data_IF_332941431274
#
_entry.id   IF_332941431274
#
_cell.length_a   1.000
_cell.length_b   1.000
_cell.length_c   1.000
_cell.angle_alpha   90.00
_cell.angle_beta   90.00
_cell.angle_gamma   90.00
#
_symmetry.space_group_name_H-M   'P 1'
#
loop_
_entity.id
_entity.type
_entity.pdbx_description
1 polymer ?
#
# COMPACT_ATOMS: atom_id res chain seq x y z
N UNK A 1 -30.04 -13.09 -3.55
CA UNK A 1 -30.79 -11.80 -3.65
C UNK A 1 -29.52 -10.91 -4.25
N UNK A 2 -29.08 -10.16 -5.31
CA UNK A 2 -28.28 -9.51 -5.54
C UNK A 2 -28.03 -8.40 -4.67
N UNK A 3 -26.59 -8.61 -4.49
CA UNK A 3 -26.02 -7.18 -3.12
C UNK A 3 -25.97 -5.91 -3.81
N UNK A 4 -26.15 -6.04 -5.11
CA UNK A 4 -26.26 -5.20 -5.83
C UNK A 4 -27.70 -4.48 -5.72
N UNK A 5 -28.32 -3.66 -5.51
CA UNK A 5 -29.55 -2.50 -6.08
C UNK A 5 -29.15 -2.59 -7.32
N UNK A 6 -29.81 -2.88 -8.37
CA UNK A 6 -29.78 -2.07 -9.39
C UNK A 6 -30.71 -0.91 -9.71
N UNK A 7 -30.19 0.35 -10.59
CA UNK A 7 -30.48 1.27 -11.13
C UNK A 7 -31.23 2.46 -10.48
N UNK A 8 -30.54 3.53 -10.81
CA UNK A 8 -31.41 4.37 -11.36
C UNK A 8 -32.89 4.39 -12.48
N UNK A 9 -33.49 4.67 -12.52
CA UNK A 9 -35.25 4.49 -13.46
C UNK A 9 -34.62 4.13 -14.43
N UNK A 10 -33.45 4.59 -15.14
CA UNK A 10 -33.37 4.74 -16.85
C UNK A 10 -32.14 3.21 -17.24
N UNK A 11 -31.63 2.29 -16.00
CA UNK A 11 -30.83 0.98 -16.06
C UNK A 11 -29.38 1.44 -16.34
N UNK A 12 -28.87 2.55 -16.21
CA UNK A 12 -27.58 3.00 -16.44
C UNK A 12 -26.77 2.88 -15.29
N UNK A 13 -27.19 3.04 -14.24
CA UNK A 13 -26.11 3.65 -12.81
C UNK A 13 -26.20 2.19 -11.97
N UNK A 14 -25.28 1.72 -11.54
CA UNK A 14 -25.16 0.43 -10.42
C UNK A 14 -24.90 1.51 -9.02
N UNK A 15 -25.50 0.91 -7.88
CA UNK A 15 -24.72 1.37 -6.76
C UNK A 15 -24.66 0.61 -5.93
N UNK A 16 -23.73 0.51 -5.00
CA UNK A 16 -23.40 -0.35 -3.73
C UNK A 16 -22.92 0.42 -2.82
N UNK A 17 -23.16 0.13 -1.70
CA UNK A 17 -22.05 0.44 -0.27
C UNK A 17 -20.76 0.30 0.12
N UNK A 18 -20.09 0.51 0.25
CA UNK A 18 -18.51 0.38 0.92
C UNK A 18 -18.73 -0.04 2.53
N UNK A 19 -17.85 -1.83 2.51
CA UNK A 19 -18.14 -2.05 3.13
C UNK A 19 -16.84 -2.18 4.02
N UNK A 20 -16.95 -2.54 5.57
CA UNK A 20 -15.67 -2.92 6.18
C UNK A 20 -14.09 -2.28 5.74
N UNK A 21 -12.82 -2.60 5.56
CA UNK A 21 -12.03 -2.51 5.34
C UNK A 21 -11.82 -1.17 4.28
N UNK A 22 -12.40 -1.50 3.21
CA UNK A 22 -13.01 -0.98 1.93
C UNK A 22 -13.67 0.47 2.29
N UNK A 23 -14.54 0.46 3.35
CA UNK A 23 -14.99 1.81 3.97
C UNK A 23 -14.23 2.69 4.65
N UNK A 24 -13.53 1.65 5.51
CA UNK A 24 -12.03 2.42 6.27
C UNK A 24 -11.81 3.15 5.90
N UNK A 25 -10.97 2.30 4.59
CA UNK A 25 -9.85 3.29 3.85
C UNK A 25 -10.47 4.34 3.16
N UNK A 26 -11.71 4.35 3.13
CA UNK A 26 -12.51 5.43 2.19
C UNK A 26 -12.50 6.83 3.38
N UNK A 27 -13.03 6.44 4.63
CA UNK A 27 -13.05 7.46 5.89
C UNK A 27 -11.50 8.08 6.12
N UNK A 28 -10.60 7.36 5.85
CA UNK A 28 -8.93 7.73 5.64
C UNK A 28 -9.08 9.13 5.22
N UNK A 29 -9.79 8.71 4.12
CA UNK A 29 -9.76 9.71 2.98
C UNK A 29 -10.68 11.37 2.87
N UNK A 30 -11.26 11.20 3.65
CA UNK A 30 -12.28 12.34 4.19
C UNK A 30 -11.16 13.45 5.34
N UNK A 31 -10.60 12.85 5.87
CA UNK A 31 -10.18 13.74 7.20
C UNK A 31 -8.42 13.39 6.36
N UNK A 32 -8.22 13.34 5.43
CA UNK A 32 -6.80 14.00 4.89
C UNK A 32 -5.81 12.74 5.60
N UNK A 33 -6.29 11.55 5.78
CA UNK A 33 -5.35 10.75 6.82
C UNK A 33 -4.18 9.77 6.46
N UNK A 34 -5.22 9.37 5.38
CA UNK A 34 -3.76 7.66 4.85
C UNK A 34 -4.10 7.56 3.90
N UNK A 35 -3.50 7.47 2.81
CA UNK A 35 -2.85 6.62 1.73
C UNK A 35 -3.75 7.36 0.44
N UNK A 36 -3.23 8.02 0.09
CA UNK A 36 -3.75 7.94 -1.30
C UNK A 36 -2.46 7.00 -2.13
N UNK A 37 -2.77 5.78 -2.40
CA UNK A 37 -1.79 4.83 -3.08
C UNK A 37 -1.86 5.26 -4.24
N UNK A 38 -0.09 5.38 -5.05
CA UNK A 38 0.32 5.90 -6.27
C UNK A 38 1.29 4.29 -6.77
N UNK A 39 0.80 4.04 -7.93
CA UNK A 39 1.79 2.91 -8.94
C UNK A 39 1.84 3.57 -9.68
N UNK A 40 3.45 3.75 -10.02
CA UNK A 40 4.22 3.98 -10.81
C UNK A 40 4.79 3.48 -11.76
N UNK A 41 4.99 3.55 -13.30
CA UNK A 41 6.12 2.96 -14.62
C UNK A 41 6.48 3.61 -14.81
N UNK A 42 8.08 3.49 -15.37
CA UNK A 42 8.80 4.22 -15.86
C UNK A 42 9.16 3.18 -17.17
N UNK A 43 8.40 3.42 -18.77
CA UNK A 43 8.68 2.99 -19.46
C UNK A 43 9.11 3.31 -20.70
N UNK A 44 10.25 2.45 -21.57
CA UNK A 44 10.47 2.60 -22.96
C UNK A 44 9.72 2.39 -23.79
N UNK A 45 8.95 3.00 -24.53
CA UNK A 45 7.89 2.15 -25.80
C UNK A 45 8.60 2.21 -27.32
N UNK A 46 8.99 1.11 -27.50
CA UNK A 46 9.80 1.19 -28.64
C UNK A 46 9.21 0.32 -30.10
N UNK A 47 9.27 -0.12 -31.34
CA UNK A 47 8.70 -0.91 -32.35
C UNK A 47 10.22 -2.03 -32.27
N UNK A 48 9.98 -3.10 -33.36
CA UNK A 48 10.46 -3.73 -33.10
C UNK A 48 12.28 -3.75 -33.73
N UNK A 49 12.06 -2.64 -34.58
CA UNK A 49 13.58 -2.26 -34.56
C UNK A 49 14.04 -1.11 -33.55
N UNK A 50 13.38 -1.39 -32.46
CA UNK A 50 13.83 -0.65 -31.31
C UNK A 50 13.72 1.16 -31.62
N UNK A 51 13.21 1.58 -32.91
CA UNK A 51 12.66 3.06 -32.61
C UNK A 51 11.80 3.67 -31.87
N UNK A 52 11.96 4.52 -31.20
CA UNK A 52 10.87 4.44 -29.89
C UNK A 52 9.27 5.11 -30.95
N UNK A 53 8.29 4.94 -29.92
CA UNK A 53 6.85 5.01 -30.41
C UNK A 53 6.67 6.59 -30.60
N UNK A 54 6.02 7.21 -31.51
CA UNK A 54 5.52 8.23 -31.58
C UNK A 54 4.34 8.66 -30.46
N UNK A 55 4.85 10.33 -30.08
CA UNK A 55 3.78 10.38 -28.99
C UNK A 55 2.37 10.16 -29.47
N UNK A 56 1.58 9.82 -30.87
CA UNK A 56 0.17 9.89 -30.82
C UNK A 56 -0.16 8.61 -31.13
N UNK A 57 0.62 7.52 -31.49
CA UNK A 57 0.82 6.44 -30.86
C UNK A 57 0.79 5.65 -29.89
N UNK A 58 1.85 6.32 -28.88
CA UNK A 58 1.64 6.17 -27.24
C UNK A 58 0.25 6.46 -26.71
N UNK A 59 0.11 7.91 -27.34
CA UNK A 59 -1.64 8.22 -26.28
C UNK A 59 -2.45 7.51 -27.02
N UNK A 60 -3.13 6.81 -28.17
CA UNK A 60 -3.75 6.41 -29.07
C UNK A 60 -3.75 5.12 -28.06
N UNK A 61 -3.07 4.36 -28.08
CA UNK A 61 -2.64 2.87 -27.21
C UNK A 61 -3.03 3.27 -25.99
N UNK A 62 -2.58 4.34 -25.25
CA UNK A 62 -2.91 4.54 -23.92
C UNK A 62 -4.17 4.79 -23.43
N UNK A 63 -4.80 5.31 -24.44
CA UNK A 63 -6.44 5.57 -24.23
C UNK A 63 -6.89 4.42 -24.58
N UNK A 64 -6.61 3.77 -25.56
CA UNK A 64 -7.33 2.03 -25.78
C UNK A 64 -7.13 1.43 -24.71
N UNK A 65 -6.09 1.22 -24.02
CA UNK A 65 -5.31 0.23 -22.94
C UNK A 65 -6.47 0.46 -21.76
N UNK A 66 -6.59 2.17 -22.08
CA UNK A 66 -7.14 2.45 -20.34
C UNK A 66 -8.59 1.92 -20.53
N UNK A 67 -9.07 2.27 -21.50
CA UNK A 67 -10.95 1.76 -22.15
C UNK A 67 -11.09 0.25 -22.30
N UNK A 68 -9.57 -0.19 -22.23
CA UNK A 68 -9.62 -1.67 -22.36
C UNK A 68 -9.45 -2.19 -20.74
N UNK A 69 -8.87 -1.60 -19.93
CA UNK A 69 -8.64 -2.14 -18.70
C UNK A 69 -9.79 -1.58 -17.69
N UNK A 70 -11.02 -0.47 -18.13
CA UNK A 70 -12.33 -0.34 -17.82
C UNK A 70 -13.37 -1.83 -18.42
N UNK A 71 -13.24 -1.75 -18.96
CA UNK A 71 -13.75 -2.88 -19.92
C UNK A 71 -13.49 -4.00 -18.93
N UNK A 72 -12.15 -4.82 -18.75
CA UNK A 72 -11.75 -5.90 -17.73
C UNK A 72 -11.91 -5.71 -16.75
N UNK A 73 -11.52 -4.59 -15.74
CA UNK A 73 -11.72 -4.34 -14.50
C UNK A 73 -12.65 -3.04 -14.38
N UNK A 74 -14.43 -3.16 -14.14
CA UNK A 74 -15.29 -1.98 -13.85
C UNK A 74 -14.86 -1.24 -12.65
N UNK A 75 -14.37 -1.68 -12.09
CA UNK A 75 -13.71 -0.87 -10.43
C UNK A 75 -12.70 -0.22 -10.85
N UNK A 76 -11.94 0.56 -12.16
CA UNK A 76 -11.37 1.38 -12.30
C UNK A 76 -12.30 2.71 -12.78
N UNK A 77 -13.24 2.41 -13.04
CA UNK A 77 -14.06 3.53 -12.81
C UNK A 77 -15.67 3.61 -11.92
N UNK A 78 -15.27 2.84 -10.39
CA UNK A 78 -16.13 3.16 -9.61
C UNK A 78 -16.45 4.64 -9.38
N UNK A 79 -17.40 5.28 -9.05
CA UNK A 79 -17.20 6.88 -8.41
C UNK A 79 -17.88 6.47 -6.86
N UNK A 80 -17.10 7.40 -5.99
CA UNK A 80 -17.58 7.32 -4.40
C UNK A 80 -18.08 8.24 -4.22
N UNK A 81 -18.95 8.44 -3.23
CA UNK A 81 -19.81 9.60 -2.50
C UNK A 81 -19.74 8.91 -0.98
N UNK A 82 -19.44 10.01 0.01
CA UNK A 82 -19.70 9.73 1.27
C UNK A 82 -20.96 10.21 1.78
N UNK A 83 -22.21 9.72 2.57
CA UNK A 83 -22.95 10.10 3.29
C UNK A 83 -23.02 10.63 4.65
N UNK A 84 -22.95 11.49 4.97
CA UNK A 84 -22.58 12.11 6.36
C UNK A 84 -23.98 11.70 7.11
N UNK A 85 -24.98 11.84 7.24
CA UNK A 85 -26.25 11.35 7.33
C UNK A 85 -26.06 10.14 8.63
N UNK A 86 -25.41 8.90 7.79
CA UNK A 86 -25.23 7.34 8.27
C UNK A 86 -23.93 7.19 8.00
N UNK A 87 -23.22 8.36 8.00
CA UNK A 87 -21.32 7.70 7.93
C UNK A 87 -21.05 6.51 6.72
N UNK A 88 -21.86 6.52 6.23
CA UNK A 88 -21.88 5.52 4.97
C UNK A 88 -21.23 6.23 3.56
N UNK A 89 -20.74 4.78 3.24
CA UNK A 89 -19.56 4.91 1.51
C UNK A 89 -20.46 4.53 0.33
N UNK A 90 -21.02 4.91 -0.60
CA UNK A 90 -21.78 4.38 -1.58
C UNK A 90 -20.94 4.80 -2.67
N UNK A 91 -20.35 3.38 -3.69
CA UNK A 91 -19.82 3.62 -5.18
C UNK A 91 -21.24 3.29 -5.70
N UNK A 92 -20.66 4.00 -7.38
CA UNK A 92 -21.57 3.89 -8.39
C UNK A 92 -20.63 3.60 -9.24
N UNK A 93 -21.56 2.89 -10.54
CA UNK A 93 -20.77 2.53 -12.20
C UNK A 93 -21.77 2.94 -12.50
N UNK A 94 -21.22 3.47 -14.01
CA UNK A 94 -22.34 3.83 -15.04
C UNK A 94 -22.04 3.04 -16.29
N UNK A 95 -22.88 2.60 -17.09
CA UNK A 95 -22.74 1.44 -17.94
C UNK A 95 -22.29 2.69 -18.92
N UNK A 96 -21.49 2.60 -19.97
CA UNK A 96 -21.48 3.59 -21.10
C UNK A 96 -22.41 3.16 -21.89
N UNK A 97 -23.49 3.78 -22.76
CA UNK A 97 -24.39 3.88 -23.79
C UNK A 97 -23.88 3.59 -25.05
N UNK A 98 -22.45 4.94 -25.19
CA UNK A 98 -22.47 5.67 -26.40
C UNK A 98 -20.49 5.46 -26.30
N UNK A 99 -20.17 5.83 -27.33
CA UNK A 99 -18.72 6.35 -27.65
C UNK A 99 -18.19 7.93 -26.58
N UNK A 100 -19.67 8.60 -27.06
CA UNK A 100 -19.78 9.75 -26.03
C UNK A 100 -19.28 9.23 -24.34
N UNK A 101 -19.70 8.84 -23.92
CA UNK A 101 -19.76 8.87 -22.44
C UNK A 101 -18.88 7.64 -22.18
N UNK A 102 -17.71 7.66 -22.98
CA UNK A 102 -16.30 6.52 -22.85
C UNK A 102 -15.51 7.64 -22.86
N UNK A 103 -15.28 8.71 -24.08
CA UNK A 103 -14.89 9.79 -24.44
C UNK A 103 -14.98 11.21 -23.22
N UNK A 104 -16.19 10.94 -21.82
CA UNK A 104 -16.28 12.00 -21.46
C UNK A 104 -15.66 11.43 -20.11
N UNK A 105 -15.72 10.03 -19.92
CA UNK A 105 -14.84 9.29 -18.88
C UNK A 105 -13.59 8.90 -19.00
N UNK A 106 -12.97 8.90 -20.27
CA UNK A 106 -11.56 9.13 -20.69
C UNK A 106 -10.94 10.42 -20.02
N UNK A 107 -11.39 11.65 -20.41
CA UNK A 107 -10.97 13.37 -20.14
C UNK A 107 -11.29 13.33 -18.75
N UNK A 108 -12.00 12.57 -17.96
CA UNK A 108 -12.03 12.75 -16.41
C UNK A 108 -11.13 11.94 -15.47
N UNK A 109 -10.11 10.96 -16.30
CA UNK A 109 -9.74 9.81 -15.62
C UNK A 109 -8.18 9.78 -16.34
N UNK A 110 -7.97 10.04 -17.53
CA UNK A 110 -6.64 9.84 -18.57
C UNK A 110 -6.33 11.31 -18.15
N UNK A 111 -5.07 11.60 -17.89
CA UNK A 111 -4.16 12.92 -17.90
C UNK A 111 -3.49 12.63 -18.46
N UNK A 112 -3.19 13.81 -19.46
CA UNK A 112 -1.44 14.15 -20.34
C UNK A 112 -1.77 15.34 -19.71
N UNK A 113 -0.22 14.73 -19.73
CA UNK A 113 0.68 16.32 -18.18
C UNK A 113 2.41 16.37 -19.56
N UNK A 114 2.28 17.34 -20.35
CA UNK A 114 2.87 18.37 -20.56
C UNK A 114 4.54 18.22 -19.52
N UNK A 115 5.56 17.68 -19.95
CA UNK A 115 6.90 17.54 -19.27
C UNK A 115 6.98 18.00 -17.38
N UNK A 116 7.05 17.15 -16.59
CA UNK A 116 7.69 17.74 -15.27
C UNK A 116 8.87 16.95 -15.14
N UNK A 117 10.25 17.51 -15.01
CA UNK A 117 11.32 16.51 -14.67
C UNK A 117 11.35 16.04 -13.24
N UNK A 118 11.22 14.53 -12.96
CA UNK A 118 10.69 14.22 -11.38
C UNK A 118 9.36 14.11 -10.91
N UNK A 119 8.20 13.33 -12.40
CA UNK A 119 6.98 12.94 -11.63
C UNK A 119 7.09 12.27 -11.13
N UNK A 120 7.94 11.39 -10.91
CA UNK A 120 7.66 10.03 -10.25
C UNK A 120 8.25 10.06 -8.77
N UNK A 121 8.69 11.43 -8.60
CA UNK A 121 9.20 11.91 -7.28
C UNK A 121 8.22 12.85 -6.94
N UNK A 122 7.74 14.00 -7.80
CA UNK A 122 6.66 15.24 -6.86
C UNK A 122 4.75 15.03 -7.16
N UNK A 123 4.73 13.86 -7.51
CA UNK A 123 3.14 13.31 -7.94
C UNK A 123 2.48 13.24 -5.98
N UNK A 124 3.33 13.19 -4.98
CA UNK A 124 2.28 13.02 -3.85
C UNK A 124 1.96 13.80 -3.01
N UNK A 125 2.36 15.47 -3.65
CA UNK A 125 1.67 16.47 -2.95
C UNK A 125 0.10 16.40 -3.59
N UNK A 126 -0.13 16.04 -4.99
CA UNK A 126 -1.24 16.63 -5.55
C UNK A 126 -2.69 15.92 -4.67
N UNK A 127 -3.26 16.65 -4.15
CA UNK A 127 -4.52 16.32 -3.54
C UNK A 127 -5.82 15.87 -4.25
N UNK A 128 -5.85 14.74 -3.73
CA UNK A 128 -7.22 14.57 -5.19
C UNK A 128 -8.44 13.83 -4.13
N UNK A 129 -9.48 14.83 -4.14
CA UNK A 129 -10.89 14.52 -3.77
C UNK A 129 -11.55 13.60 -4.43
N UNK A 130 -12.05 12.82 -3.85
CA UNK A 130 -13.31 11.70 -4.67
C UNK A 130 -14.27 11.16 -3.72
N UNK A 131 -14.48 12.52 -2.75
CA UNK A 131 -15.86 12.24 -1.58
C UNK A 131 -17.24 12.44 -2.53
N UNK A 132 -17.27 13.46 -3.67
CA UNK A 132 -18.59 13.99 -3.78
C UNK A 132 -18.67 13.57 -5.14
N UNK A 133 -18.46 12.21 -5.38
CA UNK A 133 -19.13 11.58 -7.10
C UNK A 133 -17.89 11.90 -7.61
N UNK A 134 -16.50 11.78 -8.03
CA UNK A 134 -15.40 11.55 -8.55
C UNK A 134 -15.09 10.31 -9.26
N UNK A 135 -13.95 9.71 -9.48
CA UNK A 135 -13.43 8.66 -10.00
C UNK A 135 -12.20 8.86 -9.14
N UNK A 136 -11.74 7.84 -7.58
CA UNK A 136 -11.02 7.42 -7.21
C UNK A 136 -9.40 7.10 -7.76
N UNK A 137 -9.56 6.27 -9.08
CA UNK A 137 -8.50 5.77 -9.66
C UNK A 137 -8.60 6.55 -10.86
N UNK A 138 -7.03 7.12 -11.29
CA UNK A 138 -6.82 8.03 -12.68
C UNK A 138 -5.47 7.23 -13.21
N UNK A 139 -5.48 7.49 -14.36
CA UNK A 139 -4.21 7.07 -15.33
C UNK A 139 -3.35 8.64 -15.36
N UNK A 140 -2.29 9.15 -15.21
CA UNK A 140 -1.56 9.97 -15.27
C UNK A 140 -0.16 9.68 -16.21
N UNK A 141 -0.50 9.94 -17.68
CA UNK A 141 0.72 9.80 -18.23
C UNK A 141 1.26 11.16 -18.43
N UNK A 142 2.75 10.90 -18.43
CA UNK A 142 3.21 12.54 -18.52
C UNK A 142 4.31 11.68 -19.97
N UNK A 143 4.30 12.54 -21.18
CA UNK A 143 5.32 12.26 -22.42
C UNK A 143 6.50 13.56 -22.06
N UNK A 144 7.05 13.39 -22.85
CA UNK A 144 7.28 14.66 -23.85
C UNK A 144 6.62 15.35 -24.71
N UNK A 145 5.38 15.66 -24.81
CA UNK A 145 5.09 16.22 -25.72
C UNK A 145 3.57 15.55 -26.77
N UNK A 146 2.71 15.82 -27.09
CA UNK A 146 1.39 16.13 -27.41
C UNK A 146 0.32 15.25 -28.98
N UNK A 147 -0.56 15.62 -29.17
CA UNK A 147 -1.76 14.25 -29.08
C UNK A 147 -2.32 13.57 -30.36
N UNK A 148 -3.10 12.56 -30.68
CA UNK A 148 -4.16 11.91 -31.82
C UNK A 148 -4.73 11.05 -30.94
N UNK A 149 -6.11 10.84 -31.96
CA UNK A 149 -7.30 9.84 -31.25
C UNK A 149 -7.64 8.44 -31.78
N UNK A 150 -8.45 7.64 -31.32
CA UNK A 150 -8.68 5.83 -31.08
C UNK A 150 -10.32 5.49 -32.04
N UNK A 151 -10.09 4.71 -32.48
CA UNK A 151 -11.45 3.73 -32.82
C UNK A 151 -12.17 2.91 -31.56
N UNK A 152 -13.30 2.98 -31.55
CA UNK A 152 -14.25 2.38 -30.26
C UNK A 152 -15.19 1.15 -30.60
N UNK A 153 -15.27 1.08 -31.74
CA UNK A 153 -16.43 -0.30 -32.20
C UNK A 153 -16.27 -1.62 -31.68
N UNK A 154 -14.96 -2.22 -31.73
CA UNK A 154 -14.47 -3.21 -31.11
C UNK A 154 -14.83 -3.74 -29.81
N UNK A 155 -15.77 -2.78 -29.20
CA UNK A 155 -16.32 -3.38 -27.82
C UNK A 155 -17.84 -3.50 -27.51
N UNK A 156 -17.57 -4.34 -26.76
CA UNK A 156 -19.44 -4.56 -26.18
C UNK A 156 -19.57 -4.38 -25.10
N UNK A 157 -20.45 -2.94 -24.96
CA UNK A 157 -20.23 -2.42 -23.64
C UNK A 157 -21.47 -3.56 -22.95
N UNK A 158 -21.41 -3.29 -21.33
CA UNK A 158 -22.78 -4.31 -20.76
C UNK A 158 -22.32 -5.49 -20.39
N UNK A 159 -21.51 -6.26 -21.17
CA UNK A 159 -20.78 -6.96 -20.54
C UNK A 159 -20.02 -6.99 -19.32
N UNK A 160 -19.57 -5.91 -19.33
CA UNK A 160 -18.45 -5.80 -17.72
C UNK A 160 -18.94 -6.07 -16.92
N UNK A 161 -20.15 -5.37 -16.66
CA UNK A 161 -20.90 -5.60 -15.58
C UNK A 161 -20.86 -7.27 -14.68
N UNK A 162 -20.83 -7.84 -15.09
CA UNK A 162 -20.37 -9.15 -14.49
C UNK A 162 -19.68 -9.46 -13.72
N UNK A 163 -17.66 -8.29 -13.77
CA UNK A 163 -16.42 -8.00 -13.66
C UNK A 163 -17.15 -7.09 -12.66
N UNK A 164 -17.97 -6.31 -12.26
CA UNK A 164 -18.34 -5.50 -11.36
C UNK A 164 -18.20 -6.12 -9.76
N UNK A 165 -17.08 -5.86 -9.53
CA UNK A 165 -16.16 -6.81 -8.38
C UNK A 165 -17.00 -6.50 -7.16
N UNK A 166 -17.42 -7.89 -6.77
CA UNK A 166 -18.21 -7.97 -5.46
C UNK A 166 -16.49 -7.93 -4.07
N UNK A 167 -17.65 -6.87 -3.39
CA UNK A 167 -16.68 -6.97 -1.92
C UNK A 167 -16.44 -8.08 -1.27
N UNK A 168 -15.03 -8.19 -0.95
CA UNK A 168 -14.89 -9.56 0.06
C UNK A 168 -16.27 -9.74 0.81
N UNK A 169 -16.56 -8.83 1.45
CA UNK A 169 -17.84 -9.12 2.05
C UNK A 169 -19.02 -9.65 1.83
N UNK A 170 -19.26 -9.54 0.36
CA UNK A 170 -20.26 -9.97 -0.68
C UNK A 170 -19.78 -11.47 -0.85
N UNK A 171 -18.51 -11.65 -1.27
CA UNK A 171 -17.70 -12.63 -1.54
C UNK A 171 -18.03 -13.93 -0.76
N UNK A 172 -18.14 -13.53 0.72
CA UNK A 172 -18.17 -14.30 1.61
C UNK A 172 -19.20 -14.31 2.49
N UNK A 173 -20.75 -13.80 1.81
CA UNK A 173 -22.10 -13.89 2.29
C UNK A 173 -22.18 -13.07 3.71
N UNK A 174 -21.31 -12.26 4.21
CA UNK A 174 -21.30 -11.54 5.22
C UNK A 174 -22.30 -10.50 5.43
N UNK A 175 -23.46 -11.01 6.56
CA UNK A 175 -24.48 -10.02 7.18
C UNK A 175 -23.38 -8.75 7.93
N UNK A 176 -23.13 -7.77 7.73
CA UNK A 176 -22.70 -6.49 7.68
C UNK A 176 -23.16 -5.47 8.80
N UNK A 177 -24.15 -5.66 8.89
CA UNK A 177 -25.74 -5.28 10.26
C UNK A 177 -25.65 -5.87 11.22
N UNK A 178 -24.34 -7.19 11.49
CA UNK A 178 -24.48 -8.26 12.63
C UNK A 178 -23.25 -7.83 12.94
N UNK A 179 -23.93 -7.29 14.55
CA UNK A 179 -22.72 -6.72 15.32
C UNK A 179 -21.48 -7.94 15.24
N UNK A 180 -20.22 -7.09 15.28
CA UNK A 180 -19.05 -7.99 15.58
C UNK A 180 -19.24 -8.85 17.14
N UNK A 181 -18.98 -9.87 17.09
CA UNK A 181 -18.63 -10.40 18.65
C UNK A 181 -17.82 -9.74 19.65
N UNK A 182 -18.05 -9.55 20.39
CA UNK A 182 -17.17 -8.93 21.47
C UNK A 182 -16.04 -9.66 21.59
N UNK A 183 -14.71 -8.68 21.05
CA UNK A 183 -13.54 -9.01 21.12
C UNK A 183 -13.36 -9.77 22.51
N UNK A 184 -12.92 -11.22 22.52
CA UNK A 184 -12.03 -11.24 23.35
C UNK A 184 -11.00 -10.37 24.09
N UNK A 185 -11.16 -10.88 25.51
CA UNK A 185 -10.50 -10.08 27.12
C UNK A 185 -8.96 -9.81 26.24
N UNK A 186 -9.01 -8.33 25.71
CA UNK A 186 -7.71 -8.19 24.92
C UNK A 186 -6.36 -7.88 25.90
N UNK A 187 -5.34 -8.67 26.07
CA UNK A 187 -4.01 -8.66 26.70
C UNK A 187 -3.74 -7.25 26.31
N UNK A 188 -3.73 -6.44 28.19
CA UNK A 188 -2.76 -5.20 28.04
C UNK A 188 -2.01 -4.65 27.01
N UNK A 189 -2.59 -4.14 26.07
CA UNK A 189 -1.69 -3.73 24.80
C UNK A 189 -0.92 -2.27 25.59
N UNK A 190 0.55 -2.06 25.71
CA UNK A 190 1.38 -1.09 26.11
C UNK A 190 2.45 -1.17 24.67
N UNK A 191 1.73 0.01 23.81
CA UNK A 191 2.88 -0.04 22.33
C UNK A 191 4.06 1.04 22.76
N UNK A 192 5.22 0.56 22.27
CA UNK A 192 6.16 2.18 21.96
C UNK A 192 5.69 3.15 20.68
N UNK A 193 5.03 3.96 21.87
CA UNK A 193 4.54 5.55 20.77
C UNK A 193 5.32 6.64 20.85
N UNK A 194 6.42 6.42 20.51
CA UNK A 194 7.46 8.35 20.54
C UNK A 194 6.65 9.26 20.29
N UNK A 195 7.17 10.45 21.34
CA UNK A 195 6.24 11.38 20.83
C UNK A 195 6.93 12.12 19.26
N UNK A 196 6.39 12.51 18.66
CA UNK A 196 6.95 13.09 17.63
C UNK A 196 6.46 14.97 17.78
N UNK A 197 7.27 15.26 16.54
CA UNK A 197 7.38 16.99 16.75
C UNK A 197 7.05 17.73 15.44
N UNK A 198 6.06 18.63 15.15
CA UNK A 198 5.92 18.86 14.06
C UNK A 198 7.15 19.77 13.32
N UNK A 199 7.22 19.40 12.17
CA UNK A 199 8.60 19.75 11.07
C UNK A 199 7.39 21.14 10.46
N UNK A 200 7.60 22.29 10.99
CA UNK A 200 7.28 23.90 10.49
C UNK A 200 7.79 23.81 9.04
N UNK A 201 9.16 24.03 9.03
CA UNK A 201 9.75 24.03 7.86
C UNK A 201 9.71 23.27 6.29
N UNK A 202 8.89 22.43 6.78
CA UNK A 202 8.51 21.37 5.52
C UNK A 202 8.55 22.02 4.29
N UNK A 203 8.68 21.92 3.24
CA UNK A 203 8.53 21.71 1.78
C UNK A 203 7.67 21.22 1.09
N UNK A 204 6.90 20.33 1.59
CA UNK A 204 6.42 19.18 0.85
C UNK A 204 5.32 18.55 1.62
N UNK A 205 4.51 17.66 1.10
CA UNK A 205 3.85 16.75 2.97
C UNK A 205 4.63 14.94 2.53
N UNK A 206 5.42 14.63 2.11
CA UNK A 206 5.96 13.37 1.81
C UNK A 206 6.89 13.26 1.55
N UNK A 207 7.95 12.91 2.68
CA UNK A 207 9.14 12.45 2.77
C UNK A 207 9.27 11.21 2.37
N UNK A 208 10.59 10.82 1.15
CA UNK A 208 10.48 9.30 0.62
C UNK A 208 11.56 9.05 0.69
N UNK A 209 12.19 7.81 0.84
CA UNK A 209 13.05 7.19 0.65
C UNK A 209 13.08 5.77 0.26
N UNK A 210 13.51 5.58 -1.42
CA UNK A 210 13.70 4.12 -2.00
C UNK A 210 14.90 3.80 -1.67
N UNK A 211 14.69 2.27 -0.71
CA UNK A 211 15.97 1.48 -0.56
C UNK A 211 15.88 0.46 -1.28
N UNK A 212 16.61 0.42 -2.78
CA UNK A 212 16.86 -0.82 -3.45
C UNK A 212 18.40 -1.92 -3.32
N UNK A 213 18.06 -2.75 -2.90
CA UNK A 213 18.84 -3.81 -2.94
C UNK A 213 19.05 -4.87 -4.38
N UNK A 214 20.32 -5.10 -4.44
CA UNK A 214 20.62 -5.53 -6.01
C UNK A 214 20.27 -7.17 -5.87
N UNK A 215 20.38 -7.60 -6.49
CA UNK A 215 20.35 -9.04 -6.96
C UNK A 215 20.76 -10.24 -6.34
N UNK A 216 21.61 -9.94 -5.62
CA UNK A 216 22.78 -10.86 -4.95
C UNK A 216 22.29 -11.18 -3.33
N UNK A 217 22.34 -9.62 -3.04
CA UNK A 217 21.63 -9.65 -1.48
C UNK A 217 20.06 -10.09 -1.49
N UNK A 218 19.09 -9.89 -3.12
CA UNK A 218 18.08 -10.20 -2.30
C UNK A 218 18.33 -11.76 -2.58
N UNK A 219 19.08 -12.49 -3.49
CA UNK A 219 19.10 -14.02 -3.44
C UNK A 219 19.14 -14.04 -2.40
N UNK A 220 20.45 -13.91 -1.51
CA UNK A 220 20.69 -14.09 -0.29
C UNK A 220 19.89 -13.88 0.80
N UNK A 221 18.66 -12.74 0.74
CA UNK A 221 17.97 -12.52 2.00
C UNK A 221 17.00 -14.41 1.53
N UNK A 222 16.58 -14.01 0.24
CA UNK A 222 15.46 -15.66 0.07
C UNK A 222 16.44 -16.77 0.41
N UNK A 223 17.34 -17.00 0.18
CA UNK A 223 18.28 -18.05 0.64
C UNK A 223 18.28 -18.50 1.96
N UNK A 224 18.15 -17.05 3.08
CA UNK A 224 18.15 -17.21 3.94
C UNK A 224 16.93 -17.47 4.57
N UNK A 225 15.95 -17.45 4.06
CA UNK A 225 14.10 -17.11 4.63
C UNK A 225 13.98 -18.48 4.00
N UNK A 226 14.23 -19.20 3.31
CA UNK A 226 14.32 -20.80 3.06
C UNK A 226 14.61 -21.52 3.84
N UNK A 227 16.11 -21.63 4.41
CA UNK A 227 17.23 -21.92 5.57
C UNK A 227 16.66 -22.14 6.89
N UNK A 228 16.00 -20.73 7.39
CA UNK A 228 14.65 -20.90 8.37
C UNK A 228 13.26 -21.08 8.44
N UNK A 229 12.98 -21.96 7.22
CA UNK A 229 11.30 -22.22 6.84
C UNK A 229 10.61 -20.75 7.28
N UNK A 230 10.79 -19.25 6.72
CA UNK A 230 10.35 -18.53 6.97
C UNK A 230 10.03 -17.40 5.48
N UNK A 231 9.52 -16.79 5.46
CA UNK A 231 9.27 -15.72 4.51
C UNK A 231 9.93 -14.65 4.00
N UNK A 232 9.99 -13.88 3.02
CA UNK A 232 10.47 -12.21 2.82
C UNK A 232 9.63 -11.75 3.73
N UNK A 233 8.72 -11.59 3.51
CA UNK A 233 6.86 -10.42 4.61
C UNK A 233 7.71 -11.00 5.34
N UNK A 234 7.99 -11.75 6.56
CA UNK A 234 8.41 -12.00 7.61
C UNK A 234 9.85 -11.37 7.95
N UNK A 235 10.57 -11.72 7.26
CA UNK A 235 11.70 -11.61 7.17
C UNK A 235 12.31 -9.39 6.95
N UNK A 236 11.49 -8.95 6.23
CA UNK A 236 11.37 -7.44 6.05
C UNK A 236 10.42 -6.80 7.16
N UNK A 237 9.77 -7.93 7.18
CA UNK A 237 8.56 -6.77 9.12
C UNK A 237 9.73 -6.77 9.93
N UNK A 238 10.58 -7.95 10.30
CA UNK A 238 11.63 -8.10 11.22
C UNK A 238 12.82 -7.05 11.08
N UNK A 239 13.65 -7.05 10.00
CA UNK A 239 14.45 -5.95 9.88
C UNK A 239 13.84 -4.74 10.42
N UNK A 240 12.66 -4.14 9.46
CA UNK A 240 12.10 -3.40 9.44
C UNK A 240 11.62 -2.77 11.07
N UNK A 241 11.40 -3.89 11.69
CA UNK A 241 10.93 -3.07 13.17
C UNK A 241 12.18 -2.90 14.23
N UNK A 242 13.48 -3.54 13.78
CA UNK A 242 14.32 -3.34 14.35
C UNK A 242 14.87 -1.76 13.97
N UNK A 243 14.80 -1.66 12.60
CA UNK A 243 15.58 -0.69 11.88
C UNK A 243 14.39 1.08 12.38
N UNK A 244 13.38 0.58 12.97
CA UNK A 244 12.60 1.98 13.23
C UNK A 244 12.85 1.78 14.20
N UNK A 245 12.75 0.96 15.46
CA UNK A 245 12.80 1.06 16.68
C UNK A 245 14.83 2.01 16.83
N UNK A 246 15.53 1.47 16.31
CA UNK A 246 17.16 2.44 16.18
C UNK A 246 16.49 3.79 15.71
N UNK A 247 16.30 4.15 14.32
CA UNK A 247 16.13 5.32 13.97
C UNK A 247 15.77 6.05 14.69
N UNK A 248 14.63 5.67 15.32
CA UNK A 248 13.85 6.63 16.00
C UNK A 248 14.48 7.00 17.26
N UNK A 249 15.42 6.06 17.87
CA UNK A 249 16.08 6.26 19.15
C UNK A 249 17.40 7.62 18.42
N UNK A 250 18.17 7.17 17.75
CA UNK A 250 18.69 7.81 16.82
C UNK A 250 18.66 9.31 16.63
N UNK A 251 17.22 9.34 16.44
CA UNK A 251 16.81 10.86 15.89
C UNK A 251 16.52 11.34 17.13
N UNK A 252 16.07 11.03 18.02
CA UNK A 252 15.95 11.50 19.20
C UNK A 252 16.59 11.85 20.11
N UNK A 253 18.00 11.18 19.74
CA UNK A 253 19.29 11.20 20.49
C UNK A 253 20.07 12.85 19.76
N UNK A 254 19.97 12.70 18.63
CA UNK A 254 20.25 13.47 18.00
C UNK A 254 19.03 15.02 18.83
N UNK A 255 17.97 14.92 18.60
CA UNK A 255 17.11 16.08 19.11
C UNK A 255 17.76 16.86 20.82
N UNK A 256 17.85 15.83 21.32
CA UNK A 256 18.35 15.69 22.50
C UNK A 256 17.04 16.18 23.54
N UNK A 257 17.56 16.82 24.86
CA UNK A 257 16.57 17.42 25.64
C UNK A 257 15.46 16.35 26.11
N UNK A 258 14.25 17.07 26.38
CA UNK A 258 13.08 16.34 26.67
C UNK A 258 12.71 15.55 25.61
N UNK A 259 12.89 15.71 24.40
CA UNK A 259 11.90 14.63 22.98
C UNK A 259 12.70 13.34 23.65
N UNK A 260 14.35 13.45 23.53
CA UNK A 260 15.51 12.38 24.26
C UNK A 260 14.60 11.59 25.33
N UNK A 261 14.30 12.00 26.12
CA UNK A 261 14.06 11.69 27.61
C UNK A 261 12.72 10.69 27.70
N UNK A 262 11.92 11.50 27.24
CA UNK A 262 10.57 10.86 26.85
C UNK A 262 10.29 9.96 25.67
N UNK A 263 11.10 9.69 24.46
CA UNK A 263 11.09 8.75 23.67
C UNK A 263 11.77 7.44 24.14
N UNK A 264 12.82 7.87 25.07
CA UNK A 264 13.67 6.49 26.10
C UNK A 264 12.51 5.98 27.63
N UNK A 265 11.94 7.06 27.12
CA UNK A 265 10.94 6.83 28.81
C UNK A 265 9.35 5.56 27.91
N UNK A 266 9.18 6.30 26.71
CA UNK A 266 8.43 5.68 25.87
C UNK A 266 8.81 3.39 25.54
N UNK A 267 10.10 4.10 24.96
CA UNK A 267 10.68 2.66 24.36
C UNK A 267 11.13 2.12 25.66
N UNK A 268 11.51 2.37 27.30
CA UNK A 268 11.52 1.45 27.88
C UNK A 268 10.59 1.00 28.71
N UNK A 269 9.24 1.63 28.72
CA UNK A 269 7.88 1.38 29.15
C UNK A 269 7.14 0.46 28.49
N UNK A 270 7.03 0.39 27.60
CA UNK A 270 6.81 -0.58 26.29
C UNK A 270 6.66 -2.20 26.54
N UNK A 271 5.58 -2.30 25.97
CA UNK A 271 5.70 -4.33 26.20
C UNK A 271 5.89 -4.63 25.32
N UNK A 272 5.35 -3.78 23.86
CA UNK A 272 4.85 -4.05 22.50
C UNK A 272 5.63 -3.37 21.97
N UNK A 273 6.13 -3.54 20.56
CA UNK A 273 6.58 -3.02 19.37
C UNK A 273 5.07 -3.36 18.51
N UNK A 274 4.20 -2.47 17.97
CA UNK A 274 2.98 -2.36 17.40
C UNK A 274 2.88 -2.01 16.12
N UNK A 275 2.46 -2.64 15.11
CA UNK A 275 2.73 -2.41 14.03
C UNK A 275 0.81 -2.07 13.66
N UNK A 276 0.25 -0.85 13.34
CA UNK A 276 -1.38 -0.93 13.28
C UNK A 276 -2.20 -1.77 12.16
N UNK A 277 -0.94 -1.78 11.10
CA UNK A 277 -1.67 -2.50 10.00
C UNK A 277 -0.57 -3.08 9.28
N UNK A 278 -0.99 -4.21 9.11
CA UNK A 278 -0.10 -5.12 8.13
C UNK A 278 -1.28 -6.14 7.26
N UNK A 279 -0.95 -6.04 5.83
CA UNK A 279 -1.79 -6.73 4.75
C UNK A 279 -1.43 -7.99 4.11
N UNK A 280 -2.91 -8.60 3.89
CA UNK A 280 -2.73 -9.83 3.60
C UNK A 280 -3.79 -9.77 2.22
N UNK A 281 -3.10 -9.96 0.88
CA UNK A 281 -3.81 -10.62 -0.15
C UNK A 281 -4.64 -11.34 0.47
N UNK A 282 -6.29 -11.75 0.50
CA UNK A 282 -6.77 -12.70 0.26
C UNK A 282 -7.41 -13.07 -1.27
N UNK A 283 -6.87 -12.46 -2.51
CA UNK A 283 -7.55 -12.98 -3.84
C UNK A 283 -7.39 -13.99 -3.54
N UNK A 284 -5.95 -15.00 -3.13
CA UNK A 284 -6.20 -16.80 -3.52
C UNK A 284 -6.65 -17.10 -2.77
N UNK A 285 -7.59 -16.73 -1.59
CA UNK A 285 -8.63 -17.39 -0.81
C UNK A 285 -9.83 -17.68 -1.25
N UNK A 286 -9.84 -16.67 -2.67
CA UNK A 286 -11.34 -16.87 -3.35
C UNK A 286 -10.70 -17.06 -4.58
N UNK A 287 -10.97 -18.26 -5.49
CA UNK A 287 -10.42 -18.81 -6.64
C UNK A 287 -11.43 -18.24 -7.64
N UNK A 288 -12.93 -17.57 -7.39
CA UNK A 288 -13.59 -17.31 -8.99
C UNK A 288 -13.21 -15.69 -8.73
N UNK A 289 -12.65 -15.08 -7.67
CA UNK A 289 -11.82 -13.59 -7.99
C UNK A 289 -10.45 -13.27 -7.86
N UNK A 290 -9.76 -14.51 -8.06
CA UNK A 290 -8.51 -14.21 -7.92
C UNK A 290 -7.58 -13.55 -8.86
N UNK A 291 -8.23 -13.19 -10.26
CA UNK A 291 -7.52 -13.25 -11.53
C UNK A 291 -8.52 -11.88 -12.26
N UNK A 292 -7.88 -11.58 -13.12
CA UNK A 292 -8.56 -10.12 -13.66
C UNK A 292 -9.03 -10.90 -14.86
N UNK A 293 -8.58 -12.08 -15.25
CA UNK A 293 -9.02 -12.88 -16.54
C UNK A 293 -10.04 -13.79 -16.39
N UNK A 294 -10.46 -13.87 -14.98
CA UNK A 294 -12.06 -14.69 -14.28
C UNK A 294 -13.28 -13.52 -14.91
N UNK A 295 -14.31 -14.89 -15.68
CA UNK A 295 -15.55 -14.36 -16.07
C UNK A 295 -16.16 -13.39 -15.01
N UNK A 296 -15.93 -13.57 -13.81
CA UNK A 296 -16.39 -12.75 -12.54
C UNK A 296 -15.72 -11.58 -12.54
N UNK A 297 -14.43 -11.67 -12.76
CA UNK A 297 -13.29 -10.37 -12.74
C UNK A 297 -12.50 -10.47 -11.52
N UNK A 298 -12.12 -9.77 -11.03
CA UNK A 298 -10.77 -9.57 -9.63
C UNK A 298 -11.62 -8.67 -8.45
N UNK A 299 -11.95 -8.97 -7.37
CA UNK A 299 -12.33 -8.05 -6.38
C UNK A 299 -11.17 -6.95 -6.48
N UNK A 300 -11.71 -5.53 -6.20
CA UNK A 300 -11.17 -4.34 -6.84
C UNK A 300 -10.15 -4.23 -5.23
N UNK A 301 -11.02 -4.21 -4.18
CA UNK A 301 -10.26 -4.38 -2.82
C UNK A 301 -10.06 -5.54 -1.53
N UNK A 302 -8.95 -6.91 -1.76
CA UNK A 302 -8.99 -7.57 -1.82
C UNK A 302 -7.90 -8.44 -0.64
N UNK A 303 -7.36 -6.44 0.01
CA UNK A 303 -7.07 -6.49 0.95
C UNK A 303 -7.21 -6.99 2.39
N UNK A 304 -6.79 -7.84 3.19
CA UNK A 304 -6.56 -7.92 4.95
C UNK A 304 -6.04 -7.12 5.33
N UNK A 305 -6.28 -6.14 6.62
CA UNK A 305 -5.46 -5.39 7.34
C UNK A 305 -5.84 -6.40 8.69
N UNK A 306 -4.47 -6.28 9.06
CA UNK A 306 -4.00 -6.95 10.70
C UNK A 306 -3.24 -5.99 11.28
N UNK A 307 -3.24 -6.24 12.75
CA UNK A 307 -2.49 -5.12 13.45
C UNK A 307 -1.57 -6.60 13.98
N UNK A 308 -0.05 -5.89 14.00
CA UNK A 308 0.92 -7.16 14.55
C UNK A 308 1.47 -6.74 16.08
N UNK A 309 1.67 -7.32 16.67
CA UNK A 309 1.56 -7.07 18.11
C UNK A 309 2.69 -7.83 18.41
N UNK A 310 5.03 -7.85 18.41
CA UNK A 310 5.52 -8.21 19.13
C UNK A 310 5.89 -7.50 20.49
N UNK A 311 6.90 -8.96 21.47
CA UNK A 311 7.40 -8.49 22.30
C UNK A 311 8.55 -7.90 22.18
N UNK A 312 8.69 -6.54 22.45
CA UNK A 312 9.50 -5.48 22.36
C UNK A 312 10.50 -5.55 23.23
N UNK A 313 10.57 -6.77 24.11
CA UNK A 313 12.08 -6.98 24.93
C UNK A 313 12.90 -7.44 23.68
N UNK A 314 12.44 -8.73 23.07
CA UNK A 314 13.68 -9.25 21.86
C UNK A 314 13.94 -8.30 20.61
N UNK A 315 13.09 -6.81 20.73
CA UNK A 315 14.04 -5.59 19.64
C UNK A 315 14.88 -5.27 20.56
N UNK A 316 14.84 -4.96 22.26
CA UNK A 316 15.92 -4.30 23.31
C UNK A 316 17.16 -4.72 22.94
N UNK A 317 16.64 -6.32 22.32
CA UNK A 317 17.77 -7.21 22.74
C UNK A 317 18.31 -6.74 21.55
N UNK A 318 17.65 -7.10 20.51
CA UNK A 318 18.74 -7.06 19.40
C UNK A 318 19.35 -5.97 18.75
N UNK A 319 18.74 -4.54 19.63
CA UNK A 319 19.41 -3.68 19.33
C UNK A 319 20.78 -3.19 20.20
N UNK A 320 20.78 -3.84 21.60
CA UNK A 320 21.32 -3.33 22.33
C UNK A 320 21.53 -1.97 22.90
N UNK A 321 20.86 -1.13 22.77
CA UNK A 321 20.26 0.59 22.69
C UNK A 321 21.43 0.93 24.19
N UNK A 322 22.24 1.68 24.26
CA UNK A 322 22.66 2.02 25.62
C UNK A 322 21.95 3.60 25.74
N UNK A 323 21.11 3.87 26.74
CA UNK A 323 20.67 5.08 26.97
C UNK A 323 21.78 6.07 27.34
N UNK A 324 22.93 6.10 27.83
CA UNK A 324 23.77 6.90 28.41
C UNK A 324 25.07 7.05 27.14
N UNK A 325 25.38 6.33 26.46
CA UNK A 325 26.15 5.81 25.40
C UNK A 325 25.92 6.84 24.31
N UNK A 326 24.29 6.49 24.18
CA UNK A 326 23.37 6.74 22.73
C UNK A 326 24.19 6.15 21.88
N UNK A 327 24.29 4.63 21.97
CA UNK A 327 24.88 3.98 21.02
C UNK A 327 24.18 2.71 20.16
N UNK A 328 24.34 2.14 20.09
CA UNK A 328 23.72 0.78 19.53
C UNK A 328 24.59 -0.51 19.44
N UNK A 329 24.55 -1.33 20.11
CA UNK A 329 24.99 -2.59 20.38
C UNK A 329 24.12 -4.23 19.45
N UNK A 330 24.14 -3.77 18.20
CA UNK A 330 23.45 -4.69 17.04
C UNK A 330 23.99 -5.86 17.79
N UNK A 331 22.54 -7.16 18.16
CA UNK A 331 23.09 -8.85 17.74
C UNK A 331 23.80 -9.06 16.71
N UNK A 332 24.28 -10.28 17.01
CA UNK A 332 25.09 -11.04 16.13
C UNK A 332 23.71 -11.57 14.60
N UNK A 333 23.88 -11.95 13.84
CA UNK A 333 23.26 -12.77 12.94
C UNK A 333 22.27 -14.03 13.50
N UNK A 334 22.48 -14.92 14.25
CA UNK A 334 22.31 -15.65 14.53
C UNK A 334 21.16 -15.56 15.66
N UNK A 335 21.53 -14.21 16.55
CA UNK A 335 20.29 -14.16 17.40
C UNK A 335 19.14 -13.73 16.85
N UNK A 336 19.50 -12.54 15.84
CA UNK A 336 18.47 -12.27 14.59
C UNK A 336 17.10 -13.33 14.33
N UNK A 337 18.13 -14.29 13.66
CA UNK A 337 17.38 -15.90 12.96
C UNK A 337 16.47 -16.67 14.46
N UNK A 338 17.42 -16.54 15.07
CA UNK A 338 16.73 -17.79 16.01
C UNK A 338 15.74 -16.83 17.14
N UNK A 339 15.51 -15.48 17.31
CA UNK A 339 14.43 -14.82 18.44
C UNK A 339 14.03 -13.65 17.26
N UNK A 340 14.71 -13.18 17.11
CA UNK A 340 13.65 -11.63 16.29
C UNK A 340 12.55 -12.53 15.34
N UNK A 341 13.31 -13.36 14.47
CA UNK A 341 12.37 -13.42 12.92
C UNK A 341 11.48 -14.81 14.11
N UNK A 342 12.01 -15.37 14.92
CA UNK A 342 11.01 -15.72 15.41
C UNK A 342 9.75 -15.23 16.38
N UNK A 343 9.59 -14.34 16.90
CA UNK A 343 9.07 -13.31 17.74
C UNK A 343 7.69 -12.40 16.70
N UNK A 344 8.18 -12.01 15.20
CA UNK A 344 7.71 -11.76 14.01
C UNK A 344 6.93 -12.79 13.73
N UNK A 345 7.28 -13.75 13.39
CA UNK A 345 6.63 -14.97 12.74
C UNK A 345 5.59 -15.43 13.57
N UNK A 346 6.13 -15.18 15.09
CA UNK A 346 4.43 -15.82 15.88
C UNK A 346 3.22 -14.04 15.88
N UNK A 347 3.64 -13.04 15.85
CA UNK A 347 3.15 -12.33 15.57
C UNK A 347 2.36 -11.96 14.37
N UNK A 348 2.62 -12.69 13.40
CA UNK A 348 1.71 -12.77 12.36
C UNK A 348 0.90 -13.94 12.19
N UNK A 349 1.25 -15.13 13.52
CA UNK A 349 0.67 -16.52 13.21
C UNK A 349 -0.63 -15.68 14.25
N UNK A 350 -0.89 -15.06 15.45
CA UNK A 350 -1.83 -14.64 15.76
C UNK A 350 -2.92 -14.24 15.32
N UNK A 351 -3.09 -12.85 14.22
CA UNK A 351 -4.44 -13.20 13.37
C UNK A 351 -4.82 -14.56 12.86
N UNK A 352 -6.12 -15.10 13.24
CA UNK A 352 -6.58 -15.85 12.86
C UNK A 352 -6.97 -15.35 10.74
N UNK A 353 -5.89 -15.90 10.23
CA UNK A 353 -5.94 -15.66 8.87
C UNK A 353 -7.02 -16.72 7.20
N UNK A 354 -7.41 -17.31 7.90
CA UNK A 354 -8.80 -17.89 7.57
C UNK A 354 -10.25 -17.17 7.43
N UNK A 355 -10.67 -17.36 6.48
CA UNK A 355 -12.14 -16.95 6.32
C UNK A 355 -12.68 -16.13 7.39
N UNK A 356 -13.03 -16.50 8.40
CA UNK A 356 -13.61 -17.02 9.71
C UNK A 356 -12.86 -15.64 10.42
N UNK A 357 -11.84 -15.78 10.78
CA UNK A 357 -11.04 -14.30 11.10
C UNK A 357 -10.92 -12.98 9.62
N UNK A 358 -11.13 -13.53 8.50
CA UNK A 358 -10.84 -11.97 7.78
C UNK A 358 -12.38 -11.47 8.11
N UNK A 359 -13.89 -12.49 8.21
CA UNK A 359 -15.28 -11.89 8.16
C UNK A 359 -15.04 -11.44 9.79
N UNK A 360 -14.56 -11.34 10.26
CA UNK A 360 -14.50 -11.10 11.76
C UNK A 360 -14.18 -9.38 11.74
N UNK A 361 -13.02 -9.31 11.24
CA UNK A 361 -12.26 -8.20 10.74
C UNK A 361 -12.51 -6.96 10.02
N UNK A 362 -13.40 -7.94 9.02
CA UNK A 362 -14.32 -6.66 8.26
C UNK A 362 -15.47 -6.31 9.27
N UNK A 363 -16.16 -6.79 9.87
CA UNK A 363 -17.13 -6.46 11.04
C UNK A 363 -16.63 -5.31 11.60
N UNK A 364 -15.64 -5.71 12.50
CA UNK A 364 -14.46 -4.55 13.22
C UNK A 364 -14.51 -3.91 12.36
N UNK A 365 -13.92 -3.58 11.35
CA UNK A 365 -13.59 -1.91 10.72
C UNK A 365 -14.97 -1.60 10.62
N UNK A 366 -16.11 -2.32 9.68
CA UNK A 366 -17.02 -1.82 9.38
C UNK A 366 -17.70 -0.68 10.86
N UNK A 367 -17.20 -1.14 12.22
CA UNK A 367 -17.55 -0.74 13.12
C UNK A 367 -16.61 0.52 13.77
N UNK A 368 -15.78 0.31 13.21
CA UNK A 368 -14.42 1.27 13.53
C UNK A 368 -15.09 2.68 12.24
N UNK A 369 -15.42 2.59 11.32
CA UNK A 369 -15.79 3.31 10.09
C UNK A 369 -17.05 4.62 10.91
N UNK A 370 -17.58 4.25 11.66
CA UNK A 370 -18.74 4.81 12.78
C UNK A 370 -18.11 5.79 13.88
N UNK A 371 -17.07 5.07 14.28
CA UNK A 371 -16.75 6.07 15.98
C UNK A 371 -15.31 6.54 15.64
N UNK A 372 -14.86 6.48 14.15
CA UNK A 372 -13.55 6.61 13.50
C UNK A 372 -13.18 8.40 13.70
N UNK A 373 -11.95 8.52 14.98
CA UNK A 373 -12.00 10.01 15.01
C UNK A 373 -10.29 10.17 14.67
N UNK A 374 -9.82 11.09 13.38
CA UNK A 374 -8.46 11.52 12.97
C UNK A 374 -7.53 11.33 14.29
N UNK A 375 -7.34 11.77 15.53
CA UNK A 375 -6.52 12.29 16.63
C UNK A 375 -6.29 10.64 16.65
N UNK A 376 -7.16 9.39 16.66
CA UNK A 376 -6.78 8.31 17.04
C UNK A 376 -5.62 7.69 16.43
N UNK A 377 -5.20 7.93 15.34
CA UNK A 377 -3.75 7.99 14.58
C UNK A 377 -2.99 8.48 14.78
N UNK A 378 -3.03 9.96 15.32
CA UNK A 378 -2.00 11.16 15.49
C UNK A 378 -0.89 10.52 16.36
N UNK A 379 -0.08 9.60 15.95
CA UNK A 379 0.89 8.77 16.72
C UNK A 379 1.98 7.67 15.74
N UNK A 380 3.19 8.17 16.56
CA UNK A 380 4.29 7.27 15.50
C UNK A 380 4.28 5.58 15.48
N UNK A 381 3.89 5.41 14.12
CA UNK A 381 3.68 4.12 13.98
C UNK A 381 4.29 3.86 12.80
N UNK A 382 4.57 2.87 12.78
CA UNK A 382 5.39 1.68 11.70
C UNK A 382 4.12 1.42 11.00
N UNK A 383 3.85 0.92 9.71
CA UNK A 383 2.86 0.11 8.38
C UNK A 383 3.76 -0.39 7.78
N UNK A 384 3.74 -1.48 7.59
CA UNK A 384 4.45 -2.05 6.45
C UNK A 384 3.53 -3.06 5.89
N UNK A 385 3.54 -2.88 4.34
CA UNK A 385 2.78 -3.79 3.32
C UNK A 385 4.00 -4.32 1.91
N UNK A 386 3.55 -6.36 1.63
CA UNK A 386 4.03 -5.89 0.58
C UNK A 386 3.47 -6.51 -0.82
N UNK A 387 3.66 -5.87 -1.78
CA UNK A 387 3.02 -6.00 -3.16
C UNK A 387 3.53 -7.20 -3.80
N UNK A 388 4.65 -7.98 -3.45
CA UNK A 388 4.86 -9.00 -4.10
C UNK A 388 5.62 -9.47 -4.56
N UNK A 389 6.34 -10.23 -5.54
CA UNK A 389 7.42 -10.58 -6.44
C UNK A 389 7.10 -10.59 -7.93
N UNK A 390 7.10 -9.46 -8.82
CA UNK A 390 6.98 -9.47 -9.95
C UNK A 390 7.08 -10.66 -10.93
N UNK A 391 8.19 -10.82 -10.65
CA UNK A 391 8.77 -11.87 -11.79
C UNK A 391 8.23 -13.13 -11.11
N UNK A 392 8.04 -13.71 -10.08
CA UNK A 392 6.91 -15.02 -9.04
C UNK A 392 5.88 -15.07 -10.21
N UNK A 393 5.23 -13.83 -10.60
CA UNK A 393 3.53 -13.13 -10.88
C UNK A 393 3.49 -13.05 -12.36
N UNK A 394 4.75 -13.49 -13.03
CA UNK A 394 5.29 -13.29 -14.29
C UNK A 394 4.56 -11.47 -14.90
N UNK A 395 4.74 -10.87 -14.24
CA UNK A 395 4.52 -9.82 -13.95
C UNK A 395 5.60 -9.08 -15.03
N UNK A 396 5.13 -7.87 -16.34
CA UNK A 396 6.30 -7.47 -16.86
C UNK A 396 7.28 -8.69 -17.60
N UNK A 397 7.51 -9.35 -17.39
CA UNK A 397 8.10 -10.57 -17.63
C UNK A 397 9.15 -10.43 -18.94
N UNK A 398 8.31 -9.93 -19.99
CA UNK A 398 8.60 -10.07 -21.22
C UNK A 398 9.41 -9.02 -21.01
N UNK A 399 9.21 -7.41 -20.65
CA UNK A 399 9.52 -5.86 -20.48
C UNK A 399 10.40 -5.66 -19.74
N UNK A 400 11.16 -6.77 -19.06
CA UNK A 400 11.82 -6.48 -17.82
C UNK A 400 13.15 -5.64 -18.44
N UNK A 401 13.92 -4.56 -17.35
CA UNK A 401 15.26 -4.48 -17.89
C UNK A 401 16.18 -5.20 -18.67
N UNK A 402 16.03 -6.58 -17.90
CA UNK A 402 17.16 -7.68 -18.45
C UNK A 402 16.52 -8.40 -19.61
N UNK A 403 15.20 -8.25 -20.09
CA UNK A 403 14.64 -8.88 -21.40
C UNK A 403 15.68 -8.24 -22.29
N UNK A 404 15.13 -9.45 -23.90
CA UNK A 404 15.73 -8.68 -24.98
C UNK A 404 14.40 -8.19 -26.28
N UNK A 405 13.71 -7.38 -25.32
CA UNK A 405 12.30 -6.65 -25.56
C UNK A 405 12.99 -5.18 -26.07
N UNK A 406 12.73 -4.24 -27.21
CA UNK A 406 13.11 -3.26 -27.43
C UNK A 406 11.97 -2.35 -26.32
N UNK A 407 10.99 -2.40 -25.94
CA UNK A 407 9.93 -2.03 -25.09
C UNK A 407 10.34 -2.61 -23.66
N UNK A 408 10.35 -1.75 -22.63
CA UNK A 408 10.98 -1.98 -21.78
C UNK A 408 10.63 -1.05 -20.54
N UNK A 409 10.24 -1.83 -19.22
CA UNK A 409 9.78 -1.30 -18.01
C UNK A 409 10.61 -1.15 -17.05
N UNK A 410 11.31 0.11 -16.95
CA UNK A 410 12.62 0.33 -16.47
C UNK A 410 12.49 0.51 -15.21
N UNK A 411 11.74 0.59 -14.38
CA UNK A 411 11.43 0.65 -13.29
C UNK A 411 9.54 0.59 -12.68
N UNK A 412 9.07 0.17 -11.52
CA UNK A 412 8.08 -0.02 -10.99
C UNK A 412 8.26 0.83 -9.26
N UNK A 413 7.14 1.48 -9.04
CA UNK A 413 7.10 2.29 -7.59
C UNK A 413 5.64 2.49 -7.13
N UNK A 414 6.24 1.71 -5.96
CA UNK A 414 4.80 1.90 -5.30
C UNK A 414 4.94 2.72 -4.07
N UNK A 415 3.93 4.00 -4.02
CA UNK A 415 4.15 4.72 -3.12
C UNK A 415 2.32 4.72 -2.38
N UNK A 416 2.85 5.38 -1.15
CA UNK A 416 1.40 6.16 -0.19
C UNK A 416 1.75 7.58 0.09
N UNK A 417 0.47 7.88 0.32
CA UNK A 417 0.23 9.38 0.56
C UNK A 417 0.30 9.60 2.36
N UNK A 418 1.20 9.76 2.89
CA UNK A 418 0.90 9.74 4.67
C UNK A 418 0.82 10.67 4.84
N UNK A 419 -0.67 11.00 5.56
CA UNK A 419 -0.37 12.75 6.23
C UNK A 419 -0.36 12.86 7.93
N UNK A 420 -0.21 11.56 8.42
CA UNK A 420 -0.03 11.41 10.19
C UNK A 420 1.64 10.86 10.30
N UNK A 421 1.59 11.09 11.52
CA UNK A 421 3.06 10.76 12.22
C UNK A 421 3.11 8.84 11.86
N UNK A 422 2.58 8.77 10.94
CA UNK A 422 3.16 7.21 10.21
C UNK A 422 4.79 7.03 9.78
N UNK A 423 5.24 6.20 9.70
CA UNK A 423 6.18 5.88 8.64
C UNK A 423 5.48 4.52 7.89
N UNK A 424 5.60 4.58 6.55
CA UNK A 424 5.21 3.10 5.89
C UNK A 424 6.28 2.70 5.20
N UNK A 425 6.42 1.41 5.10
CA UNK A 425 7.61 0.64 4.09
C UNK A 425 6.32 -0.13 3.32
N UNK A 426 6.59 0.45 2.04
CA UNK A 426 5.75 -0.69 0.97
C UNK A 426 7.48 -1.13 -0.07
N UNK A 427 7.03 -2.82 -0.07
CA UNK A 427 7.74 -3.19 -0.25
C UNK A 427 7.89 -4.66 -1.63
N UNK A 428 8.48 -4.89 -2.77
CA UNK A 428 8.26 -5.72 -3.55
C UNK A 428 9.75 -6.09 -4.19
N UNK A 429 9.09 -7.14 -4.76
CA UNK A 429 10.64 -7.43 -5.91
C UNK A 429 10.36 -7.41 -6.91
N UNK A 430 11.11 -6.48 -8.16
CA UNK A 430 10.87 -6.36 -9.07
C UNK A 430 12.55 -6.53 -10.11
N UNK A 431 12.63 -7.00 -11.21
CA UNK A 431 13.73 -7.39 -11.83
C UNK A 431 14.79 -8.14 -11.17
N UNK A 432 14.42 -9.10 -10.09
CA UNK A 432 15.56 -9.57 -9.65
C UNK A 432 16.10 -8.90 -7.70
N UNK A 433 15.31 -7.44 -7.89
CA UNK A 433 15.99 -6.70 -6.59
C UNK A 433 14.83 -6.35 -5.63
N UNK A 434 15.21 -6.52 -4.43
CA UNK A 434 14.03 -5.97 -3.60
C UNK A 434 13.77 -4.52 -3.39
N UNK A 435 12.74 -3.93 -3.47
CA UNK A 435 12.68 -2.57 -3.11
C UNK A 435 12.45 -2.28 -2.14
N UNK A 436 12.10 -1.22 -1.48
CA UNK A 436 11.40 -1.23 0.09
C UNK A 436 11.62 0.71 -0.26
N UNK A 437 10.29 1.22 -0.74
CA UNK A 437 9.64 2.21 -0.68
C UNK A 437 9.34 2.98 0.91
N UNK A 438 9.90 3.59 1.54
CA UNK A 438 9.96 4.36 3.22
C UNK A 438 9.16 5.30 2.92
N UNK A 439 8.09 5.59 3.26
CA UNK A 439 7.39 6.96 2.87
C UNK A 439 6.94 7.20 4.37
N UNK A 440 6.94 8.89 4.81
CA UNK A 440 6.62 9.30 6.02
C UNK A 440 6.02 10.77 5.13
N UNK A 441 4.85 11.58 6.68
CA UNK A 441 4.31 12.61 6.37
C UNK A 441 5.45 13.75 6.77
N UNK A 442 6.19 14.36 5.80
CA UNK A 442 7.06 15.40 6.15
C UNK A 442 7.02 16.67 6.93
N UNK A 443 5.76 16.77 7.60
CA UNK A 443 5.08 17.29 8.94
C UNK A 443 5.85 16.21 9.62
N UNK A 444 5.54 15.58 10.34
CA UNK A 444 5.99 14.50 11.25
C UNK A 444 7.36 13.68 11.00
N UNK A 445 8.49 13.99 9.89
CA UNK A 445 9.40 13.52 9.60
C UNK A 445 10.29 14.08 9.02
N UNK A 446 11.55 14.77 9.60
CA UNK A 446 12.24 15.33 8.85
C UNK A 446 13.44 14.42 7.55
N UNK A 447 13.82 15.13 6.49
CA UNK A 447 14.49 14.34 5.65
C UNK A 447 15.45 13.56 7.08
N UNK A 448 16.26 13.86 7.67
CA UNK A 448 17.62 13.26 8.62
C UNK A 448 16.74 12.45 9.13
N UNK A 449 15.93 12.43 9.39
CA UNK A 449 15.09 11.62 10.33
C UNK A 449 15.00 10.31 9.40
N UNK A 450 14.41 10.48 8.31
CA UNK A 450 13.94 9.30 7.11
C UNK A 450 15.64 8.78 6.19
N UNK A 451 16.66 9.50 6.30
CA UNK A 451 17.73 8.98 6.24
C UNK A 451 18.52 8.07 7.50
N UNK A 452 18.25 8.26 8.71
CA UNK A 452 18.68 7.83 9.78
C UNK A 452 17.96 6.37 9.24
N UNK A 453 16.69 6.08 9.23
CA UNK A 453 16.23 4.86 8.84
C UNK A 453 16.31 4.19 7.88
N UNK A 454 16.62 4.74 6.43
CA UNK A 454 17.27 4.36 5.16
C UNK A 454 18.79 3.69 5.75
N UNK A 455 19.52 4.50 6.43
CA UNK A 455 20.50 3.81 7.34
C UNK A 455 20.38 2.24 7.87
N UNK A 456 19.78 2.89 9.05
CA UNK A 456 19.51 1.18 9.74
C UNK A 456 18.65 0.37 9.12
N UNK A 457 17.95 0.14 7.93
CA UNK A 457 17.30 -0.57 7.15
C UNK A 457 18.43 -1.29 6.38
N UNK A 458 19.46 -0.77 6.22
CA UNK A 458 20.35 -1.12 5.40
C UNK A 458 21.43 -1.80 5.96
N UNK A 459 22.00 -1.37 7.50
CA UNK A 459 22.31 -1.81 8.31
C UNK A 459 22.10 -3.43 9.14
N UNK A 460 20.69 -3.29 9.32
CA UNK A 460 19.95 -4.67 9.71
C UNK A 460 19.97 -5.79 8.20
N UNK A 461 19.59 -5.45 7.06
CA UNK A 461 19.37 -6.07 5.87
C UNK A 461 20.46 -6.93 5.80
N UNK A 462 21.55 -5.96 5.81
CA UNK A 462 23.35 -6.54 5.60
C UNK A 462 23.79 -7.26 6.99
N UNK A 463 23.40 -7.11 8.33
CA UNK A 463 23.71 -8.11 9.29
C UNK A 463 22.80 -9.80 8.86
N UNK A 464 21.35 -9.44 8.65
CA UNK A 464 20.46 -10.63 8.07
C UNK A 464 21.10 -11.49 7.31
N UNK A 465 21.94 -10.90 6.15
CA UNK A 465 22.40 -12.17 4.93
C UNK A 465 23.78 -12.59 5.41
N UNK A 466 24.33 -11.69 6.29
CA UNK A 466 25.65 -11.96 6.81
C UNK A 466 26.59 -11.43 5.59
N UNK A 467 26.67 -9.81 5.44
CA UNK A 467 27.37 -9.52 4.67
C UNK A 467 28.47 -8.34 4.96
N UNK A 468 28.60 -8.56 6.49
CA UNK A 468 29.53 -7.44 7.41
C UNK A 468 31.01 -8.35 7.75
#
# INVERSE_FOLDING_TARGET
MSVYSFCSTDGKTYKRNLHGFEALCNSYALHDFLLSFTGSAEVQLSDASGTPASDEKVISCLRAAWILLRYRVPGVALRTTYQPKDTSWTVFYDVPLSSEDIDTWVSQTLFWRETRPGCLVHELDEKWEFTHGEYPLRLIASPIYESATVDLKAIKWGEEIARLASTGAVLTGLDMNSSAEPAAQKKELVPFLPPFVENKDRTHDVTMRLVVFDDARTLALRQKCRENHTTVTIAVDAIFACAQAEAVLASAATVGGAHYTSTVEAYNKALHWFMPLSCKDQRPSWPTSSSIDHPEGTTLFGTDGFALQANIDIIRNALGFSVDAKSFNRCDKEFFWSSVIKEIAAAHEIPKKDLAGYVQREREKQGMCKTFHPSSMMVKLPISSSIGDFDHLGLFGRYLPSSTSPTKVHRVLFRARPLTPTITNIFYQYDGRLNCSLLAAAQWYSPPEMDEMETALRNWFDLVIGTG
#
